data_IF_579471850205
#
_entry.id   IF_579471850205
#
_cell.length_a   1.000
_cell.length_b   1.000
_cell.length_c   1.000
_cell.angle_alpha   90.00
_cell.angle_beta   90.00
_cell.angle_gamma   90.00
#
_symmetry.space_group_name_H-M   'P 1'
#
loop_
_entity.id
_entity.type
_entity.pdbx_description
1 polymer ?
#
# COMPACT_ATOMS: atom_id res chain seq x y z
N UNK A 1 29.95 -33.62 9.28
CA UNK A 1 29.16 -32.19 8.43
C UNK A 1 28.18 -31.87 9.23
N UNK A 2 28.75 -30.28 9.49
CA UNK A 2 27.29 -29.56 10.73
C UNK A 2 26.52 -29.14 9.85
N UNK A 3 25.65 -29.46 10.30
CA UNK A 3 23.90 -29.22 10.02
C UNK A 3 24.14 -27.78 10.47
N UNK A 4 24.36 -26.84 8.94
CA UNK A 4 24.10 -25.51 9.61
C UNK A 4 22.10 -25.61 9.98
N UNK A 5 21.81 -24.98 11.09
CA UNK A 5 20.91 -24.51 11.44
C UNK A 5 20.29 -23.84 10.40
N UNK A 6 19.24 -24.18 9.60
CA UNK A 6 18.33 -23.65 8.83
C UNK A 6 17.52 -22.58 9.55
N UNK A 7 17.41 -22.01 11.01
CA UNK A 7 16.90 -21.12 11.69
C UNK A 7 17.51 -20.69 11.21
N UNK A 8 18.94 -20.32 11.33
CA UNK A 8 19.66 -18.60 11.20
C UNK A 8 20.15 -18.04 9.95
N UNK A 9 20.02 -18.78 8.80
CA UNK A 9 20.15 -18.52 7.25
C UNK A 9 19.37 -17.57 6.96
N UNK A 10 19.92 -16.74 5.82
CA UNK A 10 19.21 -15.57 5.64
C UNK A 10 18.18 -15.87 4.65
N UNK A 11 17.01 -14.85 4.37
CA UNK A 11 16.10 -15.49 3.50
C UNK A 11 16.27 -15.56 2.12
N UNK A 12 17.40 -14.52 1.69
CA UNK A 12 18.07 -14.68 0.31
C UNK A 12 18.97 -15.53 0.32
N UNK A 13 19.92 -16.02 1.18
CA UNK A 13 20.38 -17.55 0.98
C UNK A 13 19.64 -18.76 0.76
N UNK A 14 18.47 -18.72 1.66
CA UNK A 14 17.74 -19.28 1.67
C UNK A 14 16.72 -19.47 0.10
N UNK A 15 17.10 -18.45 -0.66
CA UNK A 15 16.37 -18.65 -1.68
C UNK A 15 17.52 -18.48 -2.83
N UNK A 16 18.60 -18.82 -2.34
CA UNK A 16 20.30 -19.02 -3.21
C UNK A 16 19.66 -20.87 -3.04
N UNK A 17 19.99 -20.92 -2.21
CA UNK A 17 19.49 -22.58 -2.16
C UNK A 17 18.50 -23.44 -2.43
N UNK A 18 17.47 -22.93 -2.38
CA UNK A 18 15.89 -23.48 -3.32
C UNK A 18 16.46 -23.66 -4.76
N UNK A 19 17.22 -22.83 -5.19
CA UNK A 19 17.54 -22.20 -6.67
C UNK A 19 18.35 -23.11 -7.20
N UNK A 20 19.43 -23.57 -6.22
CA UNK A 20 20.35 -24.52 -6.31
C UNK A 20 20.00 -26.24 -6.00
N UNK A 21 18.53 -26.36 -5.92
CA UNK A 21 17.92 -27.53 -5.88
C UNK A 21 17.92 -27.94 -4.16
N UNK A 22 17.94 -27.38 -3.39
CA UNK A 22 17.66 -28.04 -1.58
C UNK A 22 15.98 -27.79 -1.50
N UNK A 23 15.82 -28.94 -1.40
CA UNK A 23 14.26 -29.31 -1.09
C UNK A 23 13.89 -28.48 0.10
N UNK A 24 14.20 -28.47 1.26
CA UNK A 24 13.85 -28.15 2.17
C UNK A 24 14.17 -26.06 2.70
N UNK A 25 15.06 -25.35 1.92
CA UNK A 25 15.24 -24.08 1.63
C UNK A 25 13.99 -23.23 1.24
N UNK A 26 13.35 -23.63 0.52
CA UNK A 26 11.73 -23.24 0.18
C UNK A 26 10.84 -23.27 1.31
N UNK A 27 10.73 -24.14 2.09
CA UNK A 27 9.71 -25.02 2.99
C UNK A 27 10.37 -24.08 4.40
N UNK A 28 11.28 -23.61 4.88
CA UNK A 28 12.01 -22.96 5.55
C UNK A 28 11.45 -21.10 5.77
N UNK A 29 11.48 -21.22 4.22
CA UNK A 29 11.37 -19.52 3.94
C UNK A 29 9.69 -19.15 3.69
N UNK A 30 9.01 -20.24 3.52
CA UNK A 30 6.98 -20.03 3.55
C UNK A 30 7.10 -20.07 5.12
N UNK A 31 7.85 -20.81 5.77
CA UNK A 31 7.26 -20.85 7.60
C UNK A 31 7.44 -19.70 7.79
N UNK A 32 8.43 -18.85 7.47
CA UNK A 32 8.74 -17.60 8.45
C UNK A 32 8.27 -16.63 8.21
N UNK A 33 7.49 -16.63 6.83
CA UNK A 33 6.85 -15.52 5.77
C UNK A 33 5.20 -15.63 5.78
N UNK A 34 4.85 -17.27 6.19
CA UNK A 34 3.38 -17.43 5.70
C UNK A 34 2.10 -16.59 6.07
N UNK A 35 2.48 -16.20 7.78
CA UNK A 35 1.29 -15.40 8.69
C UNK A 35 1.61 -14.09 8.11
N UNK A 36 2.75 -13.60 8.01
CA UNK A 36 2.78 -12.32 6.92
C UNK A 36 1.96 -12.04 5.88
N UNK A 37 2.42 -13.04 4.92
CA UNK A 37 1.39 -13.43 3.77
C UNK A 37 -0.07 -13.35 3.71
N UNK A 38 -0.48 -14.28 4.57
CA UNK A 38 -1.61 -14.16 5.00
C UNK A 38 -2.58 -13.13 5.47
N UNK A 39 -1.65 -11.93 6.45
CA UNK A 39 -2.24 -11.04 6.97
C UNK A 39 -2.34 -9.90 5.76
N UNK A 40 -1.55 -9.77 4.98
CA UNK A 40 -1.57 -8.90 3.93
C UNK A 40 -2.46 -9.45 3.04
N UNK A 41 -2.77 -10.73 2.56
CA UNK A 41 -4.08 -11.17 1.49
C UNK A 41 -5.23 -11.00 2.12
N UNK A 42 -5.21 -11.01 3.23
CA UNK A 42 -6.87 -11.13 4.33
C UNK A 42 -7.00 -9.84 4.11
N UNK A 43 -6.19 -8.50 4.17
CA UNK A 43 -6.16 -7.30 4.51
C UNK A 43 -6.73 -6.52 3.56
N UNK A 44 -6.39 -7.67 2.32
CA UNK A 44 -6.50 -7.00 0.43
C UNK A 44 -7.65 -7.52 -0.03
N UNK A 45 -8.15 -8.65 0.02
CA UNK A 45 -9.02 -9.45 -0.10
C UNK A 45 -10.16 -9.33 0.83
N UNK A 46 -10.66 -9.23 1.98
CA UNK A 46 -11.29 -8.96 3.20
C UNK A 46 -12.39 -10.65 2.73
N UNK A 47 -11.71 -11.24 2.69
CA UNK A 47 -12.49 -12.96 2.03
C UNK A 47 -11.21 -13.74 2.69
N UNK A 48 -11.54 -14.34 3.30
CA UNK A 48 -10.86 -15.50 4.36
C UNK A 48 -10.41 -16.62 2.81
N UNK A 49 -11.22 -16.98 2.40
CA UNK A 49 -11.34 -18.34 0.79
C UNK A 49 -10.64 -17.46 -0.07
N UNK A 50 -10.79 -16.75 -0.66
CA UNK A 50 -9.61 -15.77 -1.34
C UNK A 50 -8.62 -15.51 -1.41
N UNK A 51 -8.40 -15.03 0.17
CA UNK A 51 -7.44 -14.76 0.51
C UNK A 51 -6.20 -16.51 1.00
N UNK A 52 -7.19 -17.18 1.05
CA UNK A 52 -5.97 -19.10 1.01
C UNK A 52 -5.67 -18.99 0.08
N UNK A 53 -6.50 -19.09 -0.84
CA UNK A 53 -5.93 -19.14 -2.59
C UNK A 53 -4.88 -18.41 -2.92
N UNK A 54 -5.01 -16.79 -2.78
CA UNK A 54 -4.15 -16.26 -3.22
C UNK A 54 -3.23 -16.65 -2.77
N UNK A 55 -2.85 -17.07 -1.20
CA UNK A 55 -1.34 -16.99 -0.75
C UNK A 55 -0.93 -18.17 -1.02
N UNK A 56 -1.52 -19.30 -1.79
CA UNK A 56 -1.17 -20.38 -2.44
C UNK A 56 -0.98 -19.92 -3.56
N UNK A 57 -1.27 -19.75 -4.19
CA UNK A 57 -0.96 -18.95 -6.08
C UNK A 57 -0.13 -18.19 -5.67
N UNK A 58 0.31 -17.38 -4.78
CA UNK A 58 1.52 -16.38 -4.73
C UNK A 58 2.34 -16.96 -4.13
N UNK A 59 2.80 -18.16 -3.33
CA UNK A 59 3.41 -18.97 -3.19
C UNK A 59 4.56 -20.27 -4.25
N UNK A 60 2.98 -20.73 -4.66
CA UNK A 60 3.61 -21.34 -5.86
C UNK A 60 4.08 -20.36 -6.97
N UNK A 61 3.44 -19.30 -7.61
CA UNK A 61 4.44 -18.47 -8.18
C UNK A 61 5.94 -17.84 -7.24
N UNK A 62 5.88 -17.54 -6.33
CA UNK A 62 7.28 -17.78 -5.53
C UNK A 62 8.09 -18.55 -5.53
N UNK A 63 7.96 -20.02 -5.69
CA UNK A 63 8.76 -20.92 -6.01
C UNK A 63 9.18 -20.96 -7.01
N UNK A 64 8.35 -20.74 -8.38
CA UNK A 64 8.85 -20.74 -9.74
C UNK A 64 9.36 -19.87 -10.09
N UNK A 65 9.36 -18.76 -9.27
CA UNK A 65 10.03 -18.06 -9.94
C UNK A 65 11.10 -17.01 -9.15
N UNK A 66 11.57 -17.90 -7.90
CA UNK A 66 12.37 -18.20 -7.04
C UNK A 66 14.33 -17.61 -7.90
N UNK A 67 14.03 -18.22 -9.30
CA UNK A 67 15.33 -17.58 -10.10
C UNK A 67 15.72 -16.70 -10.51
N UNK A 68 14.35 -15.83 -10.28
CA UNK A 68 14.41 -13.83 -11.07
C UNK A 68 14.12 -13.09 -9.86
N UNK A 69 14.31 -13.30 -8.78
CA UNK A 69 15.03 -12.67 -7.69
C UNK A 69 16.52 -12.25 -7.87
N UNK A 70 17.00 -10.67 -7.82
CA UNK A 70 17.98 -10.29 -8.26
C UNK A 70 19.00 -9.42 -6.81
N UNK A 71 18.29 -10.01 -5.52
CA UNK A 71 18.58 -9.30 -4.71
C UNK A 71 18.19 -7.52 -4.32
N UNK A 72 17.52 -6.69 -5.17
CA UNK A 72 17.38 -5.63 -5.64
C UNK A 72 16.59 -5.09 -4.63
N UNK A 73 15.99 -5.82 -3.64
CA UNK A 73 14.96 -5.51 -2.65
C UNK A 73 15.17 -6.78 -1.68
N UNK A 74 14.66 -6.35 -0.68
CA UNK A 74 14.34 -7.39 0.38
C UNK A 74 13.50 -8.89 -0.10
N UNK A 75 13.89 -10.17 0.88
CA UNK A 75 12.84 -11.01 0.09
C UNK A 75 11.19 -10.75 0.35
N UNK A 76 10.88 -10.05 1.86
CA UNK A 76 10.17 -9.62 1.92
C UNK A 76 9.20 -8.92 1.41
N UNK A 77 9.66 -8.08 0.53
CA UNK A 77 9.14 -6.96 -0.34
C UNK A 77 9.03 -7.97 -1.62
N UNK A 78 10.22 -8.80 -2.05
CA UNK A 78 9.72 -9.40 -2.97
C UNK A 78 8.27 -10.32 -2.99
N UNK A 79 8.07 -10.98 -2.17
CA UNK A 79 6.81 -12.32 -1.58
C UNK A 79 5.55 -10.90 -1.69
N UNK A 80 5.36 -10.12 -0.99
CA UNK A 80 4.59 -9.50 -0.70
C UNK A 80 3.86 -8.84 -2.06
N UNK A 81 5.07 -8.74 -3.02
CA UNK A 81 4.86 -7.85 -4.50
C UNK A 81 3.68 -8.95 -4.96
N UNK A 82 4.60 -10.20 -4.95
CA UNK A 82 3.47 -11.89 -5.49
C UNK A 82 2.07 -11.64 -4.88
N UNK A 83 2.03 -12.06 -3.48
CA UNK A 83 1.26 -11.75 -2.54
C UNK A 83 0.11 -10.71 -3.04
N UNK A 84 0.10 -9.49 -3.16
CA UNK A 84 -0.36 -8.13 -3.53
C UNK A 84 -0.90 -8.68 -5.22
N UNK A 85 -0.38 -8.90 -5.89
CA UNK A 85 -0.50 -9.03 -7.31
C UNK A 85 -1.75 -10.66 -7.54
N UNK A 86 -1.37 -11.68 -6.61
CA UNK A 86 -2.19 -12.47 -6.91
C UNK A 86 -3.74 -12.17 -6.36
N UNK A 87 -3.60 -11.09 -5.44
CA UNK A 87 -4.74 -11.16 -4.80
C UNK A 87 -5.67 -9.69 -5.43
N UNK A 88 -5.02 -9.05 -6.08
CA UNK A 88 -5.58 -8.11 -7.35
C UNK A 88 -6.12 -8.79 -8.80
N UNK A 89 -4.97 -9.88 -9.14
CA UNK A 89 -5.38 -10.51 -10.19
C UNK A 89 -7.33 -11.35 -9.58
N UNK A 90 -6.98 -11.94 -8.42
CA UNK A 90 -8.29 -12.76 -7.89
C UNK A 90 -9.56 -11.49 -7.64
N UNK A 91 -8.75 -10.42 -7.34
CA UNK A 91 -10.38 -9.46 -7.13
C UNK A 91 -10.68 -9.35 -8.49
N UNK A 92 -9.90 -9.06 -9.56
CA UNK A 92 -10.73 -8.30 -10.93
C UNK A 92 -11.46 -9.60 -11.39
N UNK A 93 -11.25 -11.30 -11.32
CA UNK A 93 -11.22 -12.51 -12.00
C UNK A 93 -13.23 -11.95 -11.00
N UNK A 94 -13.11 -12.22 -9.40
CA UNK A 94 -14.19 -11.78 -9.07
C UNK A 94 -15.43 -10.96 -9.53
N UNK A 95 -14.67 -9.78 -9.96
CA UNK A 95 -15.48 -8.70 -10.43
C UNK A 95 -15.96 -8.75 -11.53
N UNK A 96 -15.75 -9.37 -12.36
CA UNK A 96 -15.81 -10.19 -13.97
C UNK A 96 -17.14 -10.87 -13.44
N UNK A 97 -17.03 -11.89 -12.67
CA UNK A 97 -17.81 -13.16 -12.51
C UNK A 97 -19.26 -12.64 -11.52
N UNK A 98 -19.31 -11.07 -11.05
CA UNK A 98 -20.70 -10.77 -10.45
C UNK A 98 -21.15 -10.06 -11.49
N UNK A 99 -20.84 -9.95 -12.86
CA UNK A 99 -21.48 -9.50 -13.79
C UNK A 99 -22.24 -10.43 -14.57
N UNK A 100 -22.54 -12.12 -14.17
CA UNK A 100 -23.12 -13.27 -14.37
C UNK A 100 -23.92 -13.27 -12.82
N UNK A 101 -25.04 -13.62 -12.94
CA UNK A 101 -26.07 -13.58 -11.74
C UNK A 101 -26.00 -14.85 -10.91
N UNK A 102 -24.99 -14.83 -10.17
CA UNK A 102 -25.06 -15.75 -8.81
C UNK A 102 -25.49 -14.76 -7.58
N UNK A 103 -26.36 -14.55 -6.96
CA UNK A 103 -26.70 -14.40 -5.59
C UNK A 103 -26.16 -15.53 -4.67
N UNK A 104 -25.28 -15.53 -3.85
CA UNK A 104 -25.05 -15.97 -2.51
C UNK A 104 -24.04 -15.90 -1.70
N UNK A 105 -24.13 -14.67 -0.38
CA UNK A 105 -23.07 -15.17 0.41
C UNK A 105 -24.27 -15.04 1.76
N UNK A 106 -24.26 -16.04 2.40
CA UNK A 106 -23.75 -16.78 3.61
C UNK A 106 -22.30 -17.14 4.14
N UNK A 107 -21.61 -16.13 4.30
CA UNK A 107 -20.07 -16.79 4.91
C UNK A 107 -20.38 -17.27 6.16
N UNK A 108 -20.00 -17.99 6.03
CA UNK A 108 -19.57 -19.11 7.30
C UNK A 108 -18.42 -18.43 8.16
N UNK A 109 -18.43 -18.03 9.40
CA UNK A 109 -17.19 -17.77 10.27
C UNK A 109 -16.99 -18.82 10.85
N UNK A 110 -15.82 -18.99 11.19
CA UNK A 110 -14.57 -20.30 11.50
C UNK A 110 -14.07 -21.17 10.49
N UNK A 111 -12.80 -21.13 10.14
CA UNK A 111 -11.50 -21.52 11.04
C UNK A 111 -10.52 -20.96 10.51
N UNK A 112 -9.27 -21.23 11.48
CA UNK A 112 -7.54 -19.94 11.03
C UNK A 112 -8.09 -19.04 11.59
N UNK A 113 -7.85 -18.67 12.54
CA UNK A 113 -6.90 -18.14 13.42
C UNK A 113 -5.88 -17.99 13.07
N UNK A 114 -5.57 -16.92 12.79
CA UNK A 114 -3.56 -17.08 12.24
C UNK A 114 -3.37 -17.13 14.32
N UNK A 115 -2.05 -17.62 14.25
CA UNK A 115 -1.64 -17.53 15.89
C UNK A 115 -1.17 -16.42 16.20
N UNK A 116 -1.89 -15.25 16.16
CA UNK A 116 -2.07 -14.45 17.10
C UNK A 116 -2.33 -14.85 17.99
N UNK A 117 -1.37 -16.04 18.97
CA UNK A 117 -2.64 -15.80 20.18
C UNK A 117 -3.95 -16.38 20.84
N UNK A 118 -4.26 -17.87 21.43
CA UNK A 118 -5.99 -17.32 21.85
C UNK A 118 -5.81 -16.70 23.15
N UNK A 119 -5.14 -15.70 23.46
CA UNK A 119 -4.96 -15.03 24.40
C UNK A 119 -5.11 -13.50 24.42
N UNK A 120 -5.81 -13.47 22.97
CA UNK A 120 -6.13 -11.67 22.89
C UNK A 120 -7.23 -11.42 23.11
N UNK A 121 -7.12 -10.36 23.96
CA UNK A 121 -8.68 -9.65 24.62
C UNK A 121 -9.86 -10.06 23.62
N UNK A 122 -10.79 -10.34 23.52
CA UNK A 122 -11.61 -10.08 22.84
C UNK A 122 -12.04 -9.04 22.19
N UNK A 123 -11.68 -7.89 22.63
CA UNK A 123 -11.34 -6.07 22.29
C UNK A 123 -11.00 -6.52 21.00
N UNK A 124 -9.63 -6.80 21.09
CA UNK A 124 -8.60 -7.05 19.83
C UNK A 124 -9.40 -7.67 18.35
N UNK A 125 -10.05 -8.73 18.91
CA UNK A 125 -10.36 -9.61 17.74
C UNK A 125 -11.47 -8.57 17.23
N UNK A 126 -12.66 -7.54 17.88
CA UNK A 126 -13.28 -6.87 17.47
C UNK A 126 -12.91 -5.90 16.98
N UNK A 127 -12.41 -5.20 17.17
CA UNK A 127 -10.96 -4.10 16.13
C UNK A 127 -10.29 -4.35 15.07
N UNK A 128 -9.86 -5.59 14.90
CA UNK A 128 -9.41 -6.23 13.99
C UNK A 128 -10.75 -6.72 12.80
N UNK A 129 -11.88 -7.27 13.37
CA UNK A 129 -12.50 -7.55 12.61
C UNK A 129 -13.47 -6.43 11.78
N UNK A 130 -13.10 -5.25 12.64
CA UNK A 130 -14.26 -3.97 12.10
C UNK A 130 -13.31 -3.15 11.01
N UNK A 131 -11.55 -3.48 11.21
CA UNK A 131 -10.63 -2.78 10.13
C UNK A 131 -10.82 -3.58 8.99
N UNK A 132 -10.98 -5.11 8.89
CA UNK A 132 -11.08 -5.85 7.56
C UNK A 132 -12.39 -5.65 6.79
N UNK A 133 -13.56 -5.48 7.84
CA UNK A 133 -14.60 -5.03 7.18
C UNK A 133 -14.65 -3.63 6.60
N UNK A 134 -14.27 -2.40 7.03
CA UNK A 134 -14.29 -1.25 6.69
C UNK A 134 -13.59 -1.11 5.01
N UNK A 135 -11.96 -1.88 5.23
CA UNK A 135 -11.16 -2.16 4.63
C UNK A 135 -12.11 -3.20 2.89
N UNK A 136 -12.69 -3.64 3.38
CA UNK A 136 -13.97 -4.51 2.24
C UNK A 136 -14.70 -3.43 1.68
N UNK A 137 -14.60 -2.69 2.00
CA UNK A 137 -15.55 -1.46 1.42
C UNK A 137 -14.69 -0.91 0.62
N UNK A 138 -13.44 -0.45 0.46
CA UNK A 138 -12.67 -0.08 -0.77
C UNK A 138 -12.49 -0.90 -1.72
N UNK A 139 -12.34 0.28 -3.13
CA UNK A 139 -11.93 -0.56 -4.07
C UNK A 139 -10.29 -1.39 -4.00
N UNK A 140 -10.29 -2.51 -4.95
CA UNK A 140 -9.02 -3.17 -4.48
C UNK A 140 -7.84 -3.06 -4.93
N UNK A 141 -8.04 -2.23 -5.55
CA UNK A 141 -6.56 -0.95 -5.66
C UNK A 141 -5.98 0.36 -4.81
N UNK A 142 -7.03 0.82 -4.13
CA UNK A 142 -7.43 1.63 -2.43
C UNK A 142 -6.65 0.75 -1.69
N UNK A 143 -7.42 -0.07 -1.38
CA UNK A 143 -7.13 -1.05 0.00
C UNK A 143 -5.58 -1.64 -0.06
N UNK A 144 -5.29 -1.65 -1.53
CA UNK A 144 -3.55 -2.56 -1.61
C UNK A 144 -2.95 -1.44 -1.04
N UNK A 145 -2.72 -0.35 -1.77
CA UNK A 145 -2.23 1.12 -1.68
C UNK A 145 -2.09 1.29 -0.29
N UNK A 146 -3.28 1.42 0.59
CA UNK A 146 -3.16 1.59 1.89
C UNK A 146 -2.32 0.56 2.89
N UNK A 147 -2.56 -1.40 2.42
CA UNK A 147 -2.06 -2.38 3.41
C UNK A 147 -0.51 -1.60 2.92
N UNK A 148 -0.21 -1.37 1.59
CA UNK A 148 1.53 -1.57 2.00
C UNK A 148 2.10 0.02 2.61
N UNK A 149 1.55 0.86 2.07
CA UNK A 149 1.74 1.96 2.74
C UNK A 149 1.67 2.22 4.45
N UNK A 150 0.73 2.09 5.01
CA UNK A 150 -0.14 3.02 5.84
C UNK A 150 0.33 1.34 7.27
N UNK A 151 -0.12 -0.53 6.89
CA UNK A 151 0.02 -0.93 7.47
C UNK A 151 0.94 -2.23 7.59
N UNK A 152 1.79 -1.86 6.46
CA UNK A 152 3.32 -2.39 5.94
C UNK A 152 4.62 -1.73 6.01
N UNK A 153 4.14 -0.33 6.30
CA UNK A 153 5.18 1.02 6.39
C UNK A 153 6.01 1.00 5.00
N UNK A 154 5.36 0.82 3.91
CA UNK A 154 6.48 0.77 2.84
C UNK A 154 6.52 2.02 1.96
N UNK A 155 7.50 2.73 2.09
CA UNK A 155 7.98 4.12 1.31
C UNK A 155 6.81 3.78 0.45
N UNK A 156 6.32 5.45 -0.33
CA UNK A 156 5.33 5.12 -1.25
C UNK A 156 6.20 4.84 -2.33
N UNK A 157 7.46 5.59 -2.69
CA UNK A 157 8.09 4.83 -4.11
C UNK A 157 8.69 3.13 -3.74
N UNK A 158 8.38 2.37 -2.89
CA UNK A 158 9.04 1.10 -2.62
C UNK A 158 7.02 0.44 -3.29
N UNK A 159 6.25 0.49 -2.52
CA UNK A 159 4.54 0.55 -2.97
C UNK A 159 3.91 1.01 -4.43
N UNK A 160 5.04 1.67 -4.96
CA UNK A 160 4.76 2.13 -6.30
C UNK A 160 5.11 0.95 -7.44
N UNK A 161 6.21 0.43 -6.99
CA UNK A 161 7.29 -0.56 -7.55
C UNK A 161 6.40 -2.00 -6.99
N UNK A 162 5.97 -2.28 -6.15
CA UNK A 162 5.46 -3.51 -5.58
C UNK A 162 3.65 -3.44 -7.00
N UNK A 163 3.33 -2.54 -7.07
CA UNK A 163 1.73 -2.25 -7.19
C UNK A 163 2.34 -2.10 -8.59
N UNK A 164 3.46 -1.73 -9.43
CA UNK A 164 3.31 -1.16 -10.61
C UNK A 164 2.77 -0.19 -11.13
N UNK A 165 2.73 0.84 -10.34
CA UNK A 165 1.95 2.18 -10.57
C UNK A 165 2.67 3.43 -10.97
N UNK A 166 2.26 5.12 -11.02
CA UNK A 166 3.17 6.06 -10.54
C UNK A 166 3.22 6.03 -8.91
N UNK A 167 4.07 6.71 -8.47
CA UNK A 167 3.97 7.63 -6.77
C UNK A 167 2.95 8.26 -7.10
N UNK A 168 2.55 9.08 -7.90
CA UNK A 168 1.73 9.81 -7.70
C UNK A 168 0.06 9.28 -7.27
N UNK A 169 0.15 7.60 -8.31
CA UNK A 169 -1.37 6.72 -8.33
C UNK A 169 -1.33 6.48 -6.83
N UNK A 170 -0.39 6.00 -6.02
CA UNK A 170 -0.01 5.30 -4.96
C UNK A 170 -0.88 6.68 -3.93
N UNK A 171 -0.11 7.91 -3.80
CA UNK A 171 -0.40 9.46 -3.11
C UNK A 171 -1.96 9.26 -3.13
N UNK A 172 -2.92 9.24 -4.66
CA UNK A 172 -3.94 9.35 -4.32
C UNK A 172 -5.03 8.16 -4.13
N UNK A 173 -4.27 7.25 -4.28
CA UNK A 173 -5.18 6.02 -3.70
C UNK A 173 -5.20 6.09 -2.29
N UNK A 174 -3.73 6.20 -2.04
CA UNK A 174 -4.36 6.50 -0.05
C UNK A 174 -4.68 7.53 0.34
N UNK A 175 -4.87 8.40 -0.89
CA UNK A 175 -5.25 9.54 0.34
C UNK A 175 -7.28 9.15 0.17
N UNK A 176 -7.59 8.92 -0.97
CA UNK A 176 -8.84 8.71 -1.41
C UNK A 176 -9.26 7.07 -0.06
N UNK A 177 -8.52 7.01 0.18
CA UNK A 177 -8.78 5.19 0.72
C UNK A 177 -9.30 5.92 2.52
N UNK A 178 -8.38 6.63 2.71
CA UNK A 178 -8.12 7.01 4.06
C UNK A 178 -9.43 8.09 4.48
N UNK A 179 -10.03 8.67 3.37
CA UNK A 179 -10.84 9.84 3.14
C UNK A 179 -12.29 8.86 3.39
N UNK A 180 -12.11 7.71 2.99
CA UNK A 180 -13.62 6.56 2.84
C UNK A 180 -13.69 6.09 3.96
N UNK A 181 -12.53 5.54 4.82
CA UNK A 181 -12.06 4.84 6.22
C UNK A 181 -12.88 5.98 7.23
N UNK A 182 -12.25 6.90 7.29
CA UNK A 182 -12.11 8.04 8.44
C UNK A 182 -13.97 7.77 8.58
N UNK A 183 -14.87 8.10 7.99
CA UNK A 183 -16.45 7.99 8.95
C UNK A 183 -16.39 6.55 9.50
N UNK A 184 -15.91 5.56 8.70
CA UNK A 184 -16.51 4.59 9.56
C UNK A 184 -15.22 3.43 10.46
N UNK A 185 -14.02 4.15 11.11
CA UNK A 185 -13.31 4.03 11.94
C UNK A 185 -13.45 5.21 13.03
N UNK A 186 -13.90 6.41 13.24
CA UNK A 186 -13.57 7.60 13.55
C UNK A 186 -14.22 7.11 15.36
N UNK A 187 -15.13 5.99 15.63
CA UNK A 187 -14.96 5.44 16.95
C UNK A 187 -14.45 4.74 17.15
N UNK A 188 -13.37 3.82 16.45
CA UNK A 188 -12.12 3.17 17.24
C UNK A 188 -11.26 4.27 17.50
N UNK A 189 -10.86 5.54 17.53
CA UNK A 189 -10.01 6.17 18.21
C UNK A 189 -10.04 6.14 19.72
N UNK A 190 -8.89 5.56 20.37
CA UNK A 190 -9.01 6.26 21.78
C UNK A 190 -9.20 7.30 22.36
N UNK A 191 -10.46 7.33 23.09
CA UNK A 191 -10.97 8.43 23.99
C UNK A 191 -9.14 9.09 24.44
N UNK A 192 -9.10 9.93 24.16
CA UNK A 192 -7.73 10.27 24.83
C UNK A 192 -8.03 10.72 26.30
N UNK A 193 -8.10 9.84 27.40
CA UNK A 193 -8.44 9.54 28.66
C UNK A 193 -7.40 10.85 28.93
N UNK A 194 -8.08 12.17 29.04
CA UNK A 194 -7.51 13.32 29.55
C UNK A 194 -7.23 13.48 30.64
N UNK A 195 -6.02 13.43 30.82
CA UNK A 195 -5.50 14.64 31.80
C UNK A 195 -5.44 15.68 31.75
N UNK A 196 -5.54 16.63 32.98
CA UNK A 196 -6.30 18.06 33.34
C UNK A 196 -4.94 18.88 33.68
N UNK A 197 -4.11 19.57 32.03
CA UNK A 197 -3.13 20.52 32.57
C UNK A 197 -3.61 21.70 32.37
N UNK A 198 -4.03 22.29 34.02
CA UNK A 198 -4.63 23.41 33.59
C UNK A 198 -3.53 24.23 33.10
N UNK A 199 -3.49 25.04 32.50
CA UNK A 199 -2.46 26.19 31.80
C UNK A 199 -2.97 27.31 32.84
N UNK A 200 -2.14 27.22 33.55
CA UNK A 200 -2.37 28.37 34.26
C UNK A 200 -1.91 29.86 33.65
N UNK A 201 -2.13 31.08 33.93
CA UNK A 201 -1.67 32.13 32.85
C UNK A 201 -0.11 32.71 33.14
N UNK A 202 0.99 32.31 31.96
CA UNK A 202 2.33 32.38 32.71
C UNK A 202 3.29 32.66 31.07
N UNK A 203 2.80 34.14 31.20
CA UNK A 203 3.96 34.90 30.87
C UNK A 203 5.01 34.22 30.21
N UNK A 204 5.28 34.69 28.50
CA UNK A 204 6.35 35.00 28.21
C UNK A 204 6.27 35.98 26.72
N UNK A 205 5.75 37.02 26.74
CA UNK A 205 6.19 38.25 25.42
C UNK A 205 7.37 37.95 25.18
N UNK A 206 8.06 37.58 24.01
CA UNK A 206 9.12 37.88 23.41
C UNK A 206 8.85 38.88 23.00
N UNK A 207 9.55 39.77 22.90
CA UNK A 207 10.04 41.09 22.26
C UNK A 207 10.00 41.08 20.39
N UNK A 208 9.77 41.91 20.07
CA UNK A 208 9.74 42.08 18.71
C UNK A 208 11.35 42.18 17.84
N UNK A 209 11.36 41.87 16.39
CA UNK A 209 12.08 42.17 15.99
C UNK A 209 11.53 42.77 15.05
N UNK A 210 12.14 44.25 14.45
CA UNK A 210 11.75 45.26 14.01
C UNK A 210 12.42 45.53 12.22
N UNK A 211 11.04 45.41 11.51
CA UNK A 211 11.35 45.60 9.87
C UNK A 211 10.64 46.50 9.62
N UNK A 212 12.33 47.25 8.69
CA UNK A 212 11.70 48.52 8.55
C UNK A 212 11.03 48.56 6.94
N UNK A 213 10.04 49.83 6.74
CA UNK A 213 9.40 49.55 5.48
C UNK A 213 10.44 50.95 4.24
N UNK A 214 10.21 50.19 3.69
CA UNK A 214 10.58 50.48 2.14
C UNK A 214 9.26 51.07 1.43
N UNK A 215 9.21 52.18 1.01
CA UNK A 215 7.84 53.17 0.49
C UNK A 215 8.66 53.24 -1.08
N UNK A 216 8.19 53.14 -1.96
CA UNK A 216 7.86 53.27 -3.45
C UNK A 216 7.91 55.11 -3.35
N UNK A 217 7.88 55.83 -4.74
CA UNK A 217 7.14 55.22 -5.58
C UNK A 217 7.41 55.71 -7.14
N UNK A 218 5.98 55.65 -8.03
CA UNK A 218 5.81 56.62 -9.35
C UNK A 218 7.09 56.36 -10.55
N UNK A 219 6.12 56.31 -11.58
CA UNK A 219 5.19 56.50 -12.35
C UNK A 219 4.98 56.18 -13.94
N UNK A 220 4.02 55.96 -14.13
CA UNK A 220 2.93 56.15 -15.43
C UNK A 220 3.51 55.66 -17.06
N UNK A 221 2.50 54.47 -17.79
CA UNK A 221 2.88 55.05 -19.06
C UNK A 221 3.11 56.55 -19.37
N UNK A 222 2.53 55.99 -21.24
CA UNK A 222 1.75 54.87 -21.85
C UNK A 222 2.30 54.67 -23.44
N UNK A 223 1.58 53.77 -23.97
CA UNK A 223 1.14 54.39 -25.59
C UNK A 223 1.82 53.39 -26.49
N UNK A 224 0.60 53.10 -27.73
CA UNK A 224 0.93 52.39 -28.68
C UNK A 224 1.68 52.82 -30.38
N UNK A 225 2.06 52.23 -30.54
CA UNK A 225 1.72 52.39 -32.55
C UNK A 225 2.78 50.93 -32.98
N UNK A 226 2.73 50.18 -33.49
CA UNK A 226 2.21 50.53 -35.23
C UNK A 226 2.76 50.13 -36.14
N UNK A 227 2.34 49.13 -37.22
CA UNK A 227 3.07 48.84 -38.54
C UNK A 227 4.61 47.62 -38.17
N UNK A 228 4.32 46.66 -39.17
CA UNK A 228 3.99 46.54 -40.38
C UNK A 228 4.90 46.70 -41.30
N UNK A 229 5.17 44.99 -41.60
CA UNK A 229 5.15 44.94 -43.27
C UNK A 229 5.49 43.47 -43.12
N UNK A 230 5.16 43.07 -44.72
CA UNK A 230 4.69 42.23 -45.53
C UNK A 230 5.92 41.89 -46.73
N UNK A 231 6.46 40.57 -46.74
CA UNK A 231 6.82 40.15 -47.92
C UNK A 231 7.13 38.71 -47.68
N UNK A 232 6.22 37.63 -48.29
CA UNK A 232 6.77 37.30 -49.56
C UNK A 232 7.61 36.26 -49.62
N UNK A 233 7.59 34.94 -50.44
CA UNK A 233 6.50 34.31 -51.10
C UNK A 233 6.53 32.61 -50.98
N UNK A 234 5.49 32.35 -52.04
CA UNK A 234 5.51 31.12 -52.65
C UNK A 234 5.45 29.73 -52.17
N UNK A 235 4.75 29.01 -52.52
CA UNK A 235 5.23 27.53 -53.31
C UNK A 235 5.00 26.25 -52.44
N UNK A 236 2.98 25.76 -52.41
CA UNK A 236 3.14 25.01 -53.66
C UNK A 236 3.41 23.75 -53.32
N UNK A 237 2.78 22.28 -52.88
CA UNK A 237 1.62 22.10 -53.14
C UNK A 237 1.59 20.53 -53.63
N UNK A 238 0.85 19.51 -53.21
CA UNK A 238 0.65 18.61 -53.83
C UNK A 238 0.83 17.44 -53.07
N UNK A 239 -0.25 16.69 -52.49
CA UNK A 239 -0.54 15.55 -52.21
C UNK A 239 -0.64 14.24 -53.23
N UNK A 240 0.07 13.26 -53.33
CA UNK A 240 -0.70 11.94 -53.57
C UNK A 240 -0.12 11.00 -52.97
#
# INVERSE_FOLDING_TARGET
MEGVDIGEVSDQDLLARHVEGDPDAFGELVRRHRDRLWAVALRTLGDREEAADAVQDALVSAYRAAHTFRGQSAVTTWLHRITVNACLDRARKAASRKTSPVDDTERLDQLLEPHESASAPAERNDVHRQLIEALGTLPPDQRAALVLVDMQGYPVAEAARVLDVPTGTVKSRCARGRARLLPLLTHLRPEHTGDPEESGPGRNRAQGTSVPPAAGPRDEGPDHAGTGDSTAVKGGGGRA
#
